data_IF_989597119542
#
_entry.id   IF_989597119542
#
_cell.length_a   1.000
_cell.length_b   1.000
_cell.length_c   1.000
_cell.angle_alpha   90.00
_cell.angle_beta   90.00
_cell.angle_gamma   90.00
#
_symmetry.space_group_name_H-M   'P 1'
#
loop_
_entity.id
_entity.type
_entity.pdbx_description
1 polymer ?
#
# COMPACT_ATOMS: atom_id res chain seq x y z
N UNK A 1 -28.67 4.88 -70.76
CA UNK A 1 -27.20 4.33 -70.33
C UNK A 1 -26.79 3.22 -69.67
N UNK A 2 -27.78 2.29 -68.84
CA UNK A 2 -27.95 0.94 -68.82
C UNK A 2 -27.55 0.17 -70.44
N UNK A 3 -28.46 0.46 -71.38
CA UNK A 3 -28.57 -0.48 -72.87
C UNK A 3 -27.16 -0.04 -73.30
N UNK A 4 -26.08 0.29 -73.28
CA UNK A 4 -24.36 0.94 -73.82
C UNK A 4 -23.60 0.21 -72.59
N UNK A 5 -23.64 0.00 -71.56
CA UNK A 5 -22.99 -0.31 -70.12
C UNK A 5 -22.29 -1.55 -69.94
N UNK A 6 -23.70 -2.50 -70.26
CA UNK A 6 -23.41 -3.69 -70.04
C UNK A 6 -22.45 -4.88 -71.42
N UNK A 7 -23.40 -4.19 -72.63
CA UNK A 7 -22.12 -4.43 -73.88
C UNK A 7 -20.82 -4.39 -74.11
N UNK A 8 -20.54 -3.02 -73.37
CA UNK A 8 -19.52 -2.50 -73.30
C UNK A 8 -18.41 -3.56 -72.01
N UNK A 9 -19.28 -3.92 -71.07
CA UNK A 9 -18.76 -4.31 -70.41
C UNK A 9 -17.98 -5.87 -70.52
N UNK A 10 -18.80 -6.76 -71.65
CA UNK A 10 -19.17 -8.43 -72.07
C UNK A 10 -17.60 -8.25 -73.27
N UNK A 11 -17.70 -7.17 -73.99
CA UNK A 11 -16.43 -6.67 -75.23
C UNK A 11 -15.44 -5.96 -74.67
N UNK A 12 -14.91 -5.92 -73.77
CA UNK A 12 -13.50 -5.68 -72.80
C UNK A 12 -12.47 -5.49 -74.07
N UNK A 13 -12.47 -6.63 -74.57
CA UNK A 13 -10.71 -6.81 -75.39
C UNK A 13 -11.26 -6.42 -76.65
N UNK A 14 -11.92 -5.78 -77.01
CA UNK A 14 -12.57 -4.68 -78.54
C UNK A 14 -12.12 -3.35 -78.30
N UNK A 15 -12.58 -3.02 -77.30
CA UNK A 15 -12.49 -1.69 -76.51
C UNK A 15 -11.02 -1.46 -76.56
N UNK A 16 -9.86 -1.75 -76.01
CA UNK A 16 -8.44 -1.98 -76.26
C UNK A 16 -7.66 -1.71 -77.56
N UNK A 17 -8.89 -2.31 -78.68
CA UNK A 17 -8.02 -2.33 -79.77
C UNK A 17 -8.22 -1.01 -80.77
N UNK A 18 -8.77 -0.18 -79.90
CA UNK A 18 -8.70 1.40 -80.25
C UNK A 18 -7.83 2.41 -80.36
N UNK A 19 -7.03 2.43 -80.27
CA UNK A 19 -6.15 3.07 -79.78
C UNK A 19 -6.54 4.82 -80.22
N UNK A 20 -7.55 5.63 -81.02
CA UNK A 20 -7.73 6.47 -80.91
C UNK A 20 -8.93 6.55 -80.20
N UNK A 21 -8.59 7.58 -78.77
CA UNK A 21 -9.61 8.17 -77.73
C UNK A 21 -10.68 9.04 -78.30
N UNK A 22 -11.79 8.18 -77.98
CA UNK A 22 -12.92 8.80 -78.12
C UNK A 22 -13.13 10.27 -77.49
N UNK A 23 -13.54 11.43 -78.43
CA UNK A 23 -13.95 12.60 -78.07
C UNK A 23 -15.49 12.88 -77.72
N UNK A 24 -16.24 11.51 -77.76
CA UNK A 24 -17.30 12.23 -76.88
C UNK A 24 -17.24 12.55 -75.82
N UNK A 25 -18.21 13.32 -75.44
CA UNK A 25 -18.77 14.05 -73.92
C UNK A 25 -18.51 13.69 -73.10
N UNK A 26 -19.58 12.07 -73.06
CA UNK A 26 -19.87 10.85 -72.24
C UNK A 26 -18.86 10.29 -71.29
N UNK A 27 -17.93 10.07 -72.92
CA UNK A 27 -16.39 9.42 -72.19
C UNK A 27 -15.61 9.99 -71.99
N UNK A 28 -15.44 11.26 -72.19
CA UNK A 28 -14.43 12.24 -71.38
C UNK A 28 -15.32 12.57 -69.93
N UNK A 29 -16.68 12.62 -69.78
CA UNK A 29 -17.01 12.85 -68.32
C UNK A 29 -16.55 11.41 -67.64
N UNK A 30 -16.99 10.27 -68.27
CA UNK A 30 -16.51 8.96 -67.62
C UNK A 30 -14.95 8.63 -67.32
N UNK A 31 -14.24 9.03 -68.19
CA UNK A 31 -12.93 9.10 -68.30
C UNK A 31 -12.03 9.83 -67.13
N UNK A 32 -12.65 10.95 -67.12
CA UNK A 32 -12.45 12.31 -65.40
C UNK A 32 -12.88 11.46 -64.07
N UNK A 33 -14.07 11.22 -63.97
CA UNK A 33 -14.84 10.23 -63.07
C UNK A 33 -13.79 9.31 -62.64
N UNK A 34 -13.40 7.75 -63.50
CA UNK A 34 -12.80 7.21 -63.28
C UNK A 34 -11.37 7.40 -62.82
N UNK A 35 -10.42 8.37 -63.25
CA UNK A 35 -9.48 9.60 -62.96
C UNK A 35 -9.57 9.85 -61.60
N UNK A 36 -10.54 10.67 -61.34
CA UNK A 36 -10.73 10.94 -59.88
C UNK A 36 -10.81 10.34 -58.85
N UNK A 37 -11.69 9.34 -59.30
CA UNK A 37 -12.05 8.00 -58.35
C UNK A 37 -10.50 6.84 -58.10
N UNK A 38 -9.75 7.52 -59.29
CA UNK A 38 -8.66 6.17 -59.23
C UNK A 38 -7.12 7.69 -58.74
N UNK A 39 -7.36 8.71 -58.51
CA UNK A 39 -6.11 9.45 -57.60
C UNK A 39 -6.75 9.44 -56.33
N UNK A 40 -8.10 9.48 -55.77
CA UNK A 40 -8.85 9.12 -54.27
C UNK A 40 -8.03 7.89 -53.43
N UNK A 41 -8.16 6.61 -54.79
CA UNK A 41 -8.06 5.58 -54.34
C UNK A 41 -6.27 5.51 -53.88
N UNK A 42 -5.89 5.98 -54.73
CA UNK A 42 -4.22 6.21 -54.87
C UNK A 42 -3.60 6.67 -53.50
N UNK A 43 -4.07 8.12 -53.26
CA UNK A 43 -3.89 8.53 -52.23
C UNK A 43 -4.55 8.13 -50.98
N UNK A 44 -5.83 7.71 -50.73
CA UNK A 44 -6.27 6.40 -49.62
C UNK A 44 -5.03 5.66 -49.65
N UNK A 45 -4.30 4.78 -50.06
CA UNK A 45 -3.44 3.48 -50.51
C UNK A 45 -2.05 4.24 -49.67
N UNK A 46 -1.51 5.94 -50.48
CA UNK A 46 -0.54 6.18 -49.50
C UNK A 46 -0.51 6.87 -48.47
N UNK A 47 -1.99 7.02 -47.86
CA UNK A 47 -2.10 8.00 -46.38
C UNK A 47 -2.19 6.68 -45.43
N UNK A 48 -2.77 5.23 -45.98
CA UNK A 48 -2.48 4.01 -45.46
C UNK A 48 -1.06 3.31 -45.91
N UNK A 49 -0.54 3.68 -46.27
CA UNK A 49 0.78 2.66 -46.24
C UNK A 49 1.53 3.01 -44.95
N UNK A 50 1.85 2.10 -44.26
CA UNK A 50 2.57 1.42 -43.11
C UNK A 50 3.80 2.23 -43.59
N UNK A 51 3.78 3.69 -42.56
CA UNK A 51 5.71 4.09 -42.47
C UNK A 51 6.94 3.49 -41.98
N UNK A 52 7.09 2.77 -42.93
CA UNK A 52 8.52 1.94 -42.38
C UNK A 52 9.32 3.21 -42.31
N UNK A 53 9.97 3.24 -41.11
CA UNK A 53 10.75 4.33 -40.77
C UNK A 53 12.10 2.97 -40.62
N UNK A 54 12.97 3.41 -41.59
CA UNK A 54 14.09 2.65 -41.94
C UNK A 54 15.33 3.20 -40.52
N UNK A 55 15.74 2.25 -39.69
CA UNK A 55 16.84 2.37 -38.89
C UNK A 55 16.14 2.34 -37.34
N UNK A 56 14.76 2.57 -37.54
CA UNK A 56 14.01 2.47 -35.84
C UNK A 56 12.65 0.64 -35.90
N UNK A 57 13.40 0.05 -36.49
CA UNK A 57 13.58 -1.80 -36.36
C UNK A 57 12.93 -1.71 -34.57
N UNK A 58 13.64 -1.56 -33.91
CA UNK A 58 13.65 -1.96 -32.53
C UNK A 58 13.30 -0.46 -31.35
N UNK A 59 12.40 0.22 -32.07
CA UNK A 59 12.05 0.98 -31.38
C UNK A 59 12.44 2.80 -32.01
N UNK A 60 11.29 3.46 -32.26
CA UNK A 60 11.71 5.00 -32.30
C UNK A 60 12.15 5.73 -30.64
N UNK A 61 12.47 5.32 -29.94
CA UNK A 61 12.84 5.66 -28.32
C UNK A 61 14.43 6.37 -28.53
N UNK A 62 15.12 7.61 -28.48
CA UNK A 62 15.73 8.44 -28.51
C UNK A 62 16.29 9.08 -26.80
N UNK A 63 17.34 9.33 -26.64
CA UNK A 63 17.44 10.25 -25.66
C UNK A 63 17.12 11.44 -25.57
N UNK A 64 16.42 11.41 -24.39
CA UNK A 64 16.35 13.32 -24.33
C UNK A 64 16.63 14.12 -24.26
N UNK A 65 17.14 15.45 -24.80
CA UNK A 65 17.79 16.78 -24.36
C UNK A 65 17.13 17.39 -23.29
N UNK A 66 18.12 18.27 -22.80
CA UNK A 66 17.09 19.32 -21.66
C UNK A 66 16.14 19.91 -21.74
N UNK A 67 15.79 20.26 -22.97
CA UNK A 67 14.90 20.75 -23.88
C UNK A 67 13.62 19.98 -23.24
N UNK A 68 13.93 18.96 -23.72
CA UNK A 68 12.70 17.57 -23.29
C UNK A 68 12.58 17.02 -21.97
N UNK A 69 13.08 17.98 -21.01
CA UNK A 69 13.02 17.43 -19.46
C UNK A 69 12.56 18.72 -18.71
N UNK A 70 12.82 20.06 -18.90
CA UNK A 70 12.58 21.24 -18.67
C UNK A 70 10.95 21.16 -18.14
N UNK A 71 10.05 20.64 -18.74
CA UNK A 71 8.90 20.95 -18.60
C UNK A 71 8.62 19.58 -17.87
N UNK A 72 8.92 18.80 -17.00
CA UNK A 72 8.94 18.04 -16.08
C UNK A 72 9.79 18.22 -14.63
N UNK A 73 10.51 19.56 -14.67
CA UNK A 73 10.99 20.47 -12.93
C UNK A 73 10.33 21.63 -12.84
N UNK A 74 10.67 22.21 -11.86
CA UNK A 74 9.99 22.94 -10.73
C UNK A 74 11.70 23.85 -10.95
N UNK A 75 11.36 24.99 -12.15
CA UNK A 75 12.84 25.83 -11.87
C UNK A 75 12.54 27.49 -10.63
N UNK A 76 11.10 27.78 -10.51
CA UNK A 76 10.92 29.03 -9.29
C UNK A 76 11.50 27.86 -7.80
N UNK A 77 11.42 26.68 -7.64
CA UNK A 77 11.39 25.88 -5.95
C UNK A 77 12.47 25.05 -6.68
N UNK A 78 13.30 24.63 -6.56
CA UNK A 78 14.30 23.78 -6.91
C UNK A 78 13.80 22.80 -5.76
N UNK A 79 13.73 23.14 -4.58
CA UNK A 79 13.39 22.12 -3.72
C UNK A 79 12.08 21.15 -3.96
N UNK A 80 11.18 21.71 -4.64
CA UNK A 80 9.99 21.09 -5.13
C UNK A 80 10.37 20.19 -5.98
N UNK A 81 11.64 19.28 -6.27
CA UNK A 81 11.86 18.74 -7.41
C UNK A 81 12.37 17.05 -6.57
N UNK A 82 12.32 16.17 -6.89
CA UNK A 82 13.27 15.01 -6.76
C UNK A 82 14.72 15.00 -7.71
N UNK A 83 15.69 14.85 -6.72
CA UNK A 83 16.83 14.94 -7.30
C UNK A 83 17.31 13.56 -7.96
N UNK A 84 16.91 13.51 -9.56
CA UNK A 84 17.20 12.15 -9.91
C UNK A 84 18.98 12.04 -10.52
N UNK A 85 19.42 12.91 -11.08
CA UNK A 85 20.30 13.53 -11.06
C UNK A 85 21.51 14.62 -10.82
N UNK A 86 22.56 15.18 -11.24
CA UNK A 86 23.19 16.35 -10.88
C UNK A 86 22.43 17.65 -11.64
N UNK A 87 21.40 17.01 -12.93
CA UNK A 87 20.97 18.38 -13.64
C UNK A 87 19.78 17.81 -13.51
N UNK A 88 19.06 17.15 -13.29
CA UNK A 88 17.55 16.03 -13.74
C UNK A 88 17.29 16.28 -12.40
N UNK A 89 15.62 16.52 -12.67
CA UNK A 89 14.50 16.59 -11.47
C UNK A 89 13.47 16.03 -12.07
N UNK A 90 12.94 15.56 -11.03
CA UNK A 90 11.00 15.56 -11.20
C UNK A 90 9.98 16.39 -10.29
N UNK A 91 9.64 17.52 -10.65
CA UNK A 91 8.55 18.33 -10.10
C UNK A 91 7.66 17.31 -9.30
N UNK A 92 7.64 17.79 -7.74
CA UNK A 92 6.66 17.13 -7.07
C UNK A 92 5.34 17.88 -7.24
N UNK A 93 5.03 19.40 -7.83
CA UNK A 93 3.61 19.99 -7.83
C UNK A 93 3.15 19.50 -9.05
N UNK A 94 2.57 20.40 -9.36
CA UNK A 94 1.54 20.04 -10.46
C UNK A 94 2.21 20.80 -11.48
N UNK A 95 2.11 20.11 -13.05
CA UNK A 95 3.20 21.06 -13.60
C UNK A 95 2.19 21.73 -14.60
N UNK A 96 2.73 22.75 -15.21
CA UNK A 96 1.77 24.26 -16.19
C UNK A 96 0.88 23.20 -16.88
N UNK A 97 1.00 22.07 -17.56
CA UNK A 97 0.11 21.42 -18.54
C UNK A 97 -0.13 19.44 -18.68
N UNK A 98 -1.22 19.30 -18.36
CA UNK A 98 -1.84 17.83 -17.99
C UNK A 98 -1.06 16.93 -18.48
N UNK A 99 -0.26 17.08 -20.04
CA UNK A 99 0.40 16.00 -20.90
C UNK A 99 1.91 16.06 -20.32
N UNK A 100 2.21 16.28 -19.29
CA UNK A 100 3.78 16.31 -18.24
C UNK A 100 3.37 15.81 -17.38
N UNK A 101 1.89 15.95 -16.89
CA UNK A 101 2.20 15.13 -15.36
C UNK A 101 2.54 13.83 -15.40
N UNK A 102 3.47 13.59 -14.57
CA UNK A 102 4.06 12.04 -14.29
C UNK A 102 3.83 11.75 -12.81
N UNK A 103 3.61 9.69 -12.77
CA UNK A 103 4.02 9.27 -11.88
C UNK A 103 4.76 9.60 -10.58
N UNK A 104 4.91 10.36 -10.04
CA UNK A 104 5.77 10.77 -8.65
C UNK A 104 6.81 9.76 -7.93
N UNK A 105 6.62 8.30 -8.19
CA UNK A 105 7.25 6.92 -7.67
C UNK A 105 8.15 6.56 -8.41
N UNK A 106 9.74 6.64 -7.82
CA UNK A 106 10.85 6.13 -8.42
C UNK A 106 11.19 5.34 -8.19
N UNK A 107 11.61 4.17 -9.35
CA UNK A 107 12.40 3.18 -9.09
C UNK A 107 14.19 3.65 -9.38
N UNK A 108 14.76 3.16 -8.48
CA UNK A 108 16.08 3.29 -8.79
C UNK A 108 17.07 2.24 -8.85
N UNK A 109 17.42 1.77 -9.66
CA UNK A 109 18.25 0.37 -10.05
C UNK A 109 19.78 0.46 -10.08
N UNK A 110 20.62 -0.33 -9.10
CA UNK A 110 21.98 -0.20 -9.11
C UNK A 110 22.36 -1.44 -8.05
N UNK A 111 24.00 -1.82 -8.71
CA UNK A 111 24.26 -2.95 -8.01
C UNK A 111 24.94 -2.41 -6.82
N UNK A 112 25.49 -3.19 -5.83
CA UNK A 112 26.42 -2.88 -4.50
C UNK A 112 27.07 -1.71 -4.81
N UNK A 113 27.41 -1.10 -3.92
CA UNK A 113 28.24 -0.03 -4.15
C UNK A 113 28.10 1.08 -5.34
N UNK A 114 27.11 0.94 -6.27
CA UNK A 114 26.88 1.96 -7.32
C UNK A 114 26.43 2.97 -6.96
N UNK A 115 26.55 3.69 -5.16
CA UNK A 115 26.44 5.04 -4.88
C UNK A 115 24.79 5.34 -4.41
N UNK A 116 23.52 4.11 -4.65
CA UNK A 116 22.26 4.69 -4.67
C UNK A 116 21.94 5.36 -3.21
N UNK A 117 22.27 5.32 -2.01
CA UNK A 117 22.34 5.75 -0.64
C UNK A 117 22.87 7.32 -0.94
N UNK A 118 23.89 7.07 -1.50
CA UNK A 118 25.00 8.11 -1.54
C UNK A 118 24.39 9.03 -2.37
N UNK A 119 23.98 8.90 -3.49
CA UNK A 119 23.51 10.11 -5.00
C UNK A 119 22.13 10.61 -4.95
N UNK A 120 21.05 9.34 -4.52
CA UNK A 120 19.62 9.60 -4.41
C UNK A 120 18.96 9.74 -3.02
N UNK A 121 19.22 8.99 -1.96
CA UNK A 121 18.96 8.60 -0.70
C UNK A 121 18.89 10.25 0.17
N UNK A 122 20.31 10.45 0.54
CA UNK A 122 21.14 10.98 1.46
C UNK A 122 20.43 12.98 0.55
N UNK A 123 21.00 13.00 -1.18
CA UNK A 123 20.40 14.29 -2.05
C UNK A 123 19.22 14.66 -1.43
N UNK A 124 18.29 13.71 -1.72
CA UNK A 124 16.68 14.21 -1.50
C UNK A 124 16.39 14.26 0.08
N UNK A 125 17.14 13.59 0.94
CA UNK A 125 16.50 13.80 2.71
C UNK A 125 17.62 15.60 2.71
N UNK A 126 18.29 15.39 2.38
CA UNK A 126 19.41 16.89 2.31
C UNK A 126 18.47 18.09 2.15
N UNK A 127 17.28 17.70 1.26
CA UNK A 127 16.94 19.08 0.54
C UNK A 127 15.52 19.79 1.86
N UNK A 128 15.67 18.37 2.72
CA UNK A 128 14.65 19.41 3.78
C UNK A 128 13.24 19.67 3.16
N UNK A 129 12.89 19.19 2.01
CA UNK A 129 11.63 20.32 1.69
C UNK A 129 10.25 19.34 2.16
N UNK A 130 9.98 18.03 2.86
CA UNK A 130 9.02 17.28 2.77
C UNK A 130 9.13 16.40 4.65
N UNK A 131 8.42 16.18 5.31
CA UNK A 131 8.43 15.14 6.04
C UNK A 131 8.87 13.52 5.32
N UNK A 132 9.59 13.06 6.14
CA UNK A 132 10.53 11.91 5.67
C UNK A 132 10.44 10.32 6.22
N UNK A 133 10.03 9.24 5.18
CA UNK A 133 10.57 7.91 5.64
C UNK A 133 11.72 7.56 5.05
N UNK A 134 12.27 6.81 5.95
CA UNK A 134 13.62 6.54 5.42
C UNK A 134 14.07 5.14 5.63
N UNK A 135 14.26 3.98 4.66
CA UNK A 135 14.10 2.85 5.14
C UNK A 135 16.11 2.90 5.57
N UNK A 136 16.76 2.79 6.64
CA UNK A 136 18.15 2.81 6.55
C UNK A 136 18.70 1.55 7.12
N UNK A 137 19.30 0.62 5.82
CA UNK A 137 20.40 -0.48 6.32
C UNK A 137 20.96 -0.14 7.27
N UNK A 138 21.44 -0.88 8.54
CA UNK A 138 22.77 -0.53 8.83
C UNK A 138 22.35 1.22 10.36
N UNK A 139 21.41 1.98 9.92
CA UNK A 139 21.53 3.16 10.66
C UNK A 139 22.52 4.11 9.95
N UNK A 140 22.93 3.93 9.03
CA UNK A 140 24.15 4.95 8.45
C UNK A 140 23.96 6.37 7.89
N UNK A 141 22.56 6.58 7.60
CA UNK A 141 21.72 7.46 7.04
C UNK A 141 21.14 8.46 8.26
N UNK A 142 20.60 7.81 9.33
CA UNK A 142 20.51 8.13 10.35
C UNK A 142 21.56 8.96 11.09
N UNK A 143 22.54 8.31 11.17
CA UNK A 143 23.95 8.78 11.79
C UNK A 143 24.52 10.08 11.10
N UNK A 144 24.75 10.08 9.43
CA UNK A 144 25.14 11.34 8.93
C UNK A 144 24.05 12.39 8.89
N UNK A 145 22.90 12.25 9.03
CA UNK A 145 21.80 13.39 8.58
C UNK A 145 20.92 13.63 9.70
N UNK A 146 20.86 13.12 10.61
CA UNK A 146 19.98 12.81 11.77
C UNK A 146 19.77 14.27 12.80
N UNK A 147 21.44 14.75 12.42
CA UNK A 147 21.91 16.00 13.37
C UNK A 147 21.45 17.68 12.64
N UNK A 148 21.60 16.85 11.75
CA UNK A 148 20.88 18.35 10.09
C UNK A 148 19.35 18.44 10.48
N UNK A 149 18.76 17.24 10.31
CA UNK A 149 17.06 17.14 10.47
C UNK A 149 17.09 17.47 12.20
N UNK A 150 17.23 17.18 12.76
CA UNK A 150 17.03 17.78 14.07
C UNK A 150 17.74 19.29 14.51
N UNK A 151 18.60 19.71 13.85
CA UNK A 151 18.70 21.12 13.82
C UNK A 151 17.55 22.11 12.43
N UNK A 152 16.73 21.39 11.46
CA UNK A 152 15.66 21.63 11.01
C UNK A 152 16.05 22.46 9.39
N UNK A 153 15.03 22.74 9.37
CA UNK A 153 15.00 23.43 7.62
C UNK A 153 15.16 25.10 7.95
N UNK A 154 16.47 25.54 7.54
CA UNK A 154 16.23 27.20 7.53
C UNK A 154 14.93 27.99 6.84
N UNK A 155 14.71 28.64 7.51
CA UNK A 155 13.28 29.38 7.30
C UNK A 155 13.73 30.86 7.16
N UNK A 156 13.23 31.83 6.22
CA UNK A 156 13.55 33.05 5.84
C UNK A 156 12.15 33.81 6.20
N UNK A 157 12.24 35.07 6.77
CA UNK A 157 11.02 35.56 7.07
C UNK A 157 11.36 36.79 6.08
N UNK A 158 10.44 38.00 6.25
CA UNK A 158 10.64 38.88 4.99
C UNK A 158 11.12 39.61 5.62
N UNK A 159 11.73 40.24 6.30
CA UNK A 159 13.17 40.59 7.06
C UNK A 159 15.10 40.15 6.97
N UNK A 160 14.57 39.12 6.55
CA UNK A 160 16.03 38.25 5.90
C UNK A 160 16.45 37.58 7.10
N UNK A 161 15.74 37.65 7.96
CA UNK A 161 16.14 36.57 9.09
C UNK A 161 16.07 35.27 9.50
N UNK A 162 16.68 34.49 9.51
CA UNK A 162 16.79 33.11 9.52
C UNK A 162 16.55 32.11 10.83
N UNK A 163 15.66 31.80 10.73
CA UNK A 163 15.25 30.75 11.62
C UNK A 163 15.23 29.07 11.48
N UNK A 164 15.18 28.10 12.14
CA UNK A 164 15.16 27.19 11.90
C UNK A 164 13.97 25.72 12.47
N UNK A 165 13.38 24.87 11.23
CA UNK A 165 12.16 24.51 11.56
C UNK A 165 12.53 23.24 11.84
N UNK A 166 12.84 22.99 13.25
CA UNK A 166 13.53 21.42 13.30
C UNK A 166 12.14 20.11 13.28
N UNK A 167 13.34 18.89 12.54
CA UNK A 167 12.29 17.61 12.35
C UNK A 167 11.89 17.03 13.52
N UNK A 168 11.13 16.22 14.00
CA UNK A 168 10.74 14.95 14.87
C UNK A 168 11.23 14.17 14.46
N UNK A 169 12.68 13.61 14.55
CA UNK A 169 13.33 12.45 14.65
C UNK A 169 12.67 11.16 15.24
N UNK A 170 12.08 10.13 14.32
CA UNK A 170 11.20 8.64 14.98
C UNK A 170 12.17 7.80 14.19
N UNK A 171 12.51 6.66 15.36
CA UNK A 171 13.65 5.49 14.87
C UNK A 171 12.35 4.26 15.30
N UNK A 172 12.77 3.26 14.13
CA UNK A 172 11.70 1.99 13.92
C UNK A 172 13.00 1.14 14.40
N UNK A 173 13.69 0.59 14.98
CA UNK A 173 15.22 -0.36 14.81
C UNK A 173 14.19 -1.60 14.99
N UNK A 174 15.15 -2.50 13.60
CA UNK A 174 14.63 -4.24 14.31
C UNK A 174 15.95 -5.08 14.28
N UNK A 175 17.27 -4.27 14.59
CA UNK A 175 18.59 -4.20 14.58
C UNK A 175 18.78 -4.98 16.34
N UNK A 176 18.18 -3.58 16.94
CA UNK A 176 18.77 -3.25 18.18
C UNK A 176 17.47 -2.53 18.80
N UNK A 177 16.37 -3.33 19.26
CA UNK A 177 15.23 -3.10 19.54
C UNK A 177 14.89 -2.43 21.22
N UNK A 178 16.69 -2.01 21.65
CA UNK A 178 16.76 -1.03 22.93
C UNK A 178 16.98 0.44 22.36
N UNK A 179 17.09 0.52 20.65
CA UNK A 179 17.36 1.85 20.22
C UNK A 179 16.03 2.01 19.58
N UNK A 180 14.78 1.12 19.93
CA UNK A 180 13.58 1.76 18.97
C UNK A 180 12.66 2.40 19.89
N UNK A 181 12.25 3.04 18.90
CA UNK A 181 10.74 3.58 19.71
C UNK A 181 9.75 2.68 19.35
N UNK A 182 8.92 2.60 20.61
CA UNK A 182 8.14 1.81 20.06
C UNK A 182 6.71 1.67 19.16
N UNK A 183 6.22 1.01 18.78
CA UNK A 183 4.93 0.67 17.79
C UNK A 183 4.26 -0.11 17.78
N UNK A 184 3.13 -0.01 18.27
CA UNK A 184 2.15 -0.95 18.60
C UNK A 184 0.81 -0.68 17.68
N UNK A 185 0.98 -1.52 16.73
CA UNK A 185 -0.20 -1.92 15.51
C UNK A 185 -1.54 -2.13 15.78
N UNK A 186 -1.80 -2.40 16.91
CA UNK A 186 -3.45 -1.68 17.53
C UNK A 186 -3.79 -0.56 17.98
N UNK A 187 -2.94 0.48 18.18
CA UNK A 187 -3.29 1.70 17.64
C UNK A 187 -3.60 2.28 16.62
N UNK A 188 -3.07 2.15 16.05
CA UNK A 188 -3.71 2.67 14.45
C UNK A 188 -5.53 1.83 13.82
N UNK A 189 -5.77 1.38 15.12
CA UNK A 189 -7.50 0.51 14.46
C UNK A 189 -8.55 1.93 14.83
N UNK A 190 -9.01 2.64 13.63
CA UNK A 190 -9.31 3.58 13.81
C UNK A 190 -11.19 3.65 14.96
N UNK A 191 -11.28 3.94 16.00
CA UNK A 191 -12.50 3.98 16.63
C UNK A 191 -13.75 3.89 15.82
N UNK A 192 -13.89 4.69 14.50
CA UNK A 192 -15.03 5.01 13.87
C UNK A 192 -15.21 3.73 12.98
N UNK A 193 -14.24 2.61 12.35
CA UNK A 193 -14.62 1.84 10.98
C UNK A 193 -13.67 0.61 11.68
N UNK A 194 -13.98 0.15 13.13
CA UNK A 194 -13.05 -0.81 14.58
C UNK A 194 -12.95 -2.09 13.40
N UNK A 195 -14.33 -2.82 13.05
CA UNK A 195 -14.70 -4.01 12.18
C UNK A 195 -14.06 -4.26 10.97
N UNK A 196 -13.59 -2.59 10.66
CA UNK A 196 -13.04 -3.15 8.85
C UNK A 196 -11.89 -2.93 9.10
N UNK A 197 -10.92 -1.94 9.82
CA UNK A 197 -10.26 -2.09 10.35
C UNK A 197 -9.09 -3.03 11.28
N UNK A 198 -9.98 -3.72 12.03
CA UNK A 198 -9.41 -5.35 12.55
C UNK A 198 -9.53 -6.47 11.38
N UNK A 199 -10.18 -6.43 9.98
CA UNK A 199 -10.27 -7.04 8.97
C UNK A 199 -8.96 -6.82 8.52
N UNK A 200 -9.05 -5.86 8.25
CA UNK A 200 -7.65 -5.42 7.30
C UNK A 200 -6.28 -5.50 7.71
N UNK A 201 -6.12 -5.33 9.44
CA UNK A 201 -4.98 -6.14 10.13
C UNK A 201 -4.78 -7.07 9.99
N UNK A 202 -5.71 -7.97 10.31
CA UNK A 202 -5.35 -9.51 10.66
C UNK A 202 -5.15 -10.14 9.45
N UNK A 203 -5.95 -9.32 7.78
CA UNK A 203 -5.61 -9.40 6.74
C UNK A 203 -3.84 -9.69 6.52
N UNK A 204 -3.35 -8.23 6.93
CA UNK A 204 -1.77 -7.62 6.77
C UNK A 204 -1.23 -8.96 7.93
N UNK A 205 -1.63 -8.98 8.98
CA UNK A 205 -0.69 -10.11 9.62
C UNK A 205 -0.85 -11.13 9.34
N UNK A 206 -1.82 -11.83 8.80
CA UNK A 206 -1.21 -13.38 7.83
C UNK A 206 -0.60 -13.33 6.91
N UNK A 207 -0.55 -12.39 6.20
CA UNK A 207 0.16 -12.37 4.49
C UNK A 207 1.10 -11.77 5.46
N UNK A 208 1.95 -11.23 6.16
CA UNK A 208 3.33 -10.90 6.28
C UNK A 208 3.89 -12.11 7.54
N UNK A 209 3.27 -12.66 8.30
CA UNK A 209 3.54 -14.03 9.00
C UNK A 209 3.81 -15.24 8.28
N UNK A 210 2.78 -15.11 6.91
CA UNK A 210 3.17 -16.36 6.50
C UNK A 210 4.57 -16.97 5.91
N UNK A 211 4.83 -18.61 5.97
CA UNK A 211 6.16 -18.69 5.31
C UNK A 211 5.91 -19.12 3.74
N UNK A 212 7.04 -18.73 3.15
CA UNK A 212 7.28 -18.93 1.82
C UNK A 212 6.69 -20.00 1.32
N UNK A 213 6.61 -21.01 1.66
CA UNK A 213 6.71 -22.68 1.09
C UNK A 213 4.84 -23.08 1.27
N UNK A 214 4.04 -22.36 1.79
CA UNK A 214 2.55 -22.19 1.80
C UNK A 214 2.30 -22.21 0.24
N UNK A 215 2.40 -23.29 -0.62
CA UNK A 215 1.43 -22.96 -1.97
C UNK A 215 -0.20 -23.60 -1.60
N UNK A 216 -0.53 -22.73 -2.29
CA UNK A 216 -2.18 -22.89 -3.00
C UNK A 216 -3.04 -23.77 -2.70
N UNK A 217 -2.94 -24.72 -1.31
CA UNK A 217 -3.60 -25.46 -0.90
C UNK A 217 -4.93 -24.92 0.47
N UNK A 218 -4.19 -23.98 0.95
CA UNK A 218 -4.55 -23.56 2.55
C UNK A 218 -5.54 -22.76 3.26
N UNK A 219 -6.22 -22.20 2.00
CA UNK A 219 -7.46 -21.36 1.91
C UNK A 219 -8.28 -21.64 3.34
N UNK A 220 -8.88 -22.82 3.45
CA UNK A 220 -9.65 -23.00 4.54
C UNK A 220 -9.01 -22.43 6.22
N UNK A 221 -7.53 -23.09 6.32
CA UNK A 221 -6.56 -22.90 7.09
C UNK A 221 -6.71 -21.38 7.73
N UNK A 222 -6.24 -20.69 6.57
CA UNK A 222 -6.16 -18.79 6.39
C UNK A 222 -7.23 -18.40 6.58
N UNK A 223 -8.93 -19.19 5.81
CA UNK A 223 -10.05 -18.15 6.56
C UNK A 223 -10.23 -18.51 8.37
N UNK A 224 -9.85 -19.79 8.68
CA UNK A 224 -10.29 -20.21 10.18
C UNK A 224 -9.69 -19.57 11.16
N UNK A 225 -7.73 -18.94 10.54
CA UNK A 225 -6.86 -18.62 11.48
C UNK A 225 -8.08 -16.89 11.41
N UNK A 226 -8.35 -16.64 10.19
CA UNK A 226 -8.92 -15.39 10.34
C UNK A 226 -9.90 -14.88 11.07
N UNK A 227 -10.94 -15.80 11.52
CA UNK A 227 -11.77 -15.76 12.45
C UNK A 227 -11.76 -15.60 13.73
N UNK A 228 -10.63 -16.48 14.46
CA UNK A 228 -10.15 -16.63 15.27
C UNK A 228 -9.13 -15.36 15.99
N UNK A 229 -8.59 -15.04 15.04
CA UNK A 229 -7.51 -12.99 15.32
C UNK A 229 -8.89 -12.08 15.53
N UNK A 230 -9.74 -12.38 14.09
CA UNK A 230 -10.59 -11.18 14.26
C UNK A 230 -11.53 -10.99 15.48
N UNK A 231 -11.67 -12.48 16.01
CA UNK A 231 -12.62 -12.69 17.14
C UNK A 231 -11.96 -12.11 18.27
N UNK A 232 -10.80 -12.60 18.43
CA UNK A 232 -10.26 -12.20 19.62
C UNK A 232 -9.27 -11.03 19.81
N UNK A 233 -9.16 -10.26 18.82
CA UNK A 233 -8.73 -8.94 18.50
C UNK A 233 -10.00 -7.85 18.82
N UNK A 234 -11.35 -8.12 18.02
CA UNK A 234 -12.45 -8.07 18.44
C UNK A 234 -12.86 -7.64 19.52
N UNK A 235 -12.70 -8.57 20.92
CA UNK A 235 -13.04 -8.87 22.16
C UNK A 235 -11.88 -7.80 22.94
N UNK A 236 -10.68 -8.31 22.64
CA UNK A 236 -9.46 -7.35 23.24
C UNK A 236 -9.88 -5.57 23.07
N UNK A 237 -10.46 -4.98 22.05
CA UNK A 237 -10.99 -3.52 22.16
C UNK A 237 -12.49 -3.26 22.17
N UNK A 238 -12.96 -4.78 22.83
CA UNK A 238 -14.70 -4.55 23.79
C UNK A 238 -14.52 -4.12 25.14
N UNK A 239 -13.17 -5.51 25.41
CA UNK A 239 -13.39 -5.42 27.02
C UNK A 239 -11.70 -4.65 27.33
N UNK A 240 -10.76 -4.76 27.05
CA UNK A 240 -9.59 -4.46 27.24
C UNK A 240 -9.07 -2.70 27.57
N UNK A 241 -8.68 -1.99 28.53
CA UNK A 241 -8.08 -0.81 28.35
C UNK A 241 -7.11 -0.44 27.16
N UNK A 242 -6.74 0.84 26.81
CA UNK A 242 -6.03 0.96 25.76
C UNK A 242 -4.21 0.22 26.03
N UNK A 243 -4.03 0.57 27.29
CA UNK A 243 -2.70 -0.33 27.62
C UNK A 243 -2.69 -1.88 27.68
N UNK A 244 -3.35 -2.56 27.33
CA UNK A 244 -3.73 -4.16 26.93
C UNK A 244 -4.37 -4.25 25.27
N UNK A 245 -4.10 -3.49 25.16
CA UNK A 245 -4.99 -3.47 23.58
C UNK A 245 -3.24 -3.61 22.72
N UNK A 246 -2.64 -4.91 22.89
CA UNK A 246 -1.46 -5.26 22.23
C UNK A 246 -1.54 -6.60 21.49
N UNK A 247 -0.33 -6.97 21.61
CA UNK A 247 -0.19 -8.49 21.06
C UNK A 247 0.21 -9.19 22.34
N UNK A 248 0.55 -8.48 23.03
CA UNK A 248 0.81 -9.77 24.63
C UNK A 248 -0.54 -10.33 24.86
N UNK A 249 -1.47 -9.00 25.16
CA UNK A 249 -2.75 -9.83 25.24
C UNK A 249 -3.79 -10.27 24.28
N UNK A 250 -3.74 -10.84 23.30
CA UNK A 250 -3.61 -11.53 22.00
C UNK A 250 -3.10 -12.98 21.97
N UNK A 251 -1.92 -13.22 22.37
CA UNK A 251 -1.17 -14.33 22.53
C UNK A 251 -1.45 -15.31 23.49
N UNK A 252 -1.84 -14.27 25.13
CA UNK A 252 -2.62 -14.61 26.22
C UNK A 252 -3.89 -15.33 26.29
N UNK A 253 -4.52 -14.85 25.12
CA UNK A 253 -5.93 -15.25 24.78
C UNK A 253 -5.89 -16.68 23.83
N UNK A 254 -5.09 -16.58 23.30
CA UNK A 254 -4.92 -17.48 22.22
C UNK A 254 -3.92 -18.70 23.46
N UNK A 255 -3.40 -18.17 23.94
CA UNK A 255 -3.06 -19.43 25.29
C UNK A 255 -3.33 -20.14 26.06
N UNK A 256 -4.54 -19.40 26.77
CA UNK A 256 -5.84 -20.19 27.60
C UNK A 256 -7.07 -20.58 26.52
N UNK A 257 -7.34 -20.52 25.57
CA UNK A 257 -7.69 -21.39 24.57
C UNK A 257 -7.60 -22.24 24.09
N UNK A 258 -7.45 -23.57 25.43
CA UNK A 258 -7.68 -25.04 25.17
C UNK A 258 -8.54 -25.43 24.68
N UNK A 259 -8.01 -26.77 23.76
CA UNK A 259 -9.22 -27.60 22.73
C UNK A 259 -8.64 -28.86 23.46
N UNK A 260 -9.52 -29.40 23.78
CA UNK A 260 -9.40 -30.92 24.52
C UNK A 260 -10.50 -32.06 23.06
N UNK A 261 -9.57 -32.70 23.06
CA UNK A 261 -10.27 -34.13 21.92
C UNK A 261 -11.11 -35.18 22.07
N UNK A 262 -11.06 -34.93 23.47
CA UNK A 262 -11.77 -36.34 23.98
C UNK A 262 -13.05 -35.66 24.51
N UNK A 263 -13.21 -34.30 24.74
CA UNK A 263 -14.70 -33.85 25.39
C UNK A 263 -15.17 -32.37 24.39
N UNK A 264 -16.24 -32.98 23.69
CA UNK A 264 -16.69 -31.51 23.10
C UNK A 264 -17.49 -31.03 23.64
N UNK A 265 -17.51 -31.06 24.85
CA UNK A 265 -18.38 -30.11 26.20
C UNK A 265 -17.45 -29.50 27.02
N UNK A 266 -16.10 -29.58 26.64
CA UNK A 266 -14.93 -28.72 27.88
C UNK A 266 -15.50 -27.56 27.41
N UNK A 267 -15.50 -26.17 28.47
CA UNK A 267 -15.50 -25.04 28.02
C UNK A 267 -14.02 -24.22 28.97
N UNK A 268 -12.96 -23.59 27.95
CA UNK A 268 -11.99 -22.99 28.42
C UNK A 268 -12.33 -21.97 28.67
N UNK A 269 -11.36 -21.05 29.33
CA UNK A 269 -11.34 -19.74 29.85
C UNK A 269 -12.26 -18.65 28.79
N UNK A 270 -11.73 -18.84 27.50
CA UNK A 270 -11.67 -18.15 26.79
C UNK A 270 -13.59 -17.95 26.17
N UNK A 271 -13.67 -19.12 25.94
CA UNK A 271 -15.15 -19.99 26.07
C UNK A 271 -16.78 -19.66 26.79
N UNK A 272 -15.82 -19.17 27.75
CA UNK A 272 -16.33 -18.55 29.44
C UNK A 272 -16.51 -17.31 29.06
N UNK A 273 -15.61 -16.73 28.77
CA UNK A 273 -15.48 -14.92 28.71
C UNK A 273 -16.48 -14.54 27.08
N UNK A 274 -16.60 -15.45 26.38
CA UNK A 274 -17.86 -15.07 24.82
C UNK A 274 -19.22 -15.55 25.50
N UNK A 275 -18.98 -16.55 26.14
CA UNK A 275 -20.38 -16.84 26.68
C UNK A 275 -20.84 -15.55 27.63
N UNK A 276 -19.97 -15.15 28.75
CA UNK A 276 -20.41 -13.78 29.31
C UNK A 276 -20.76 -12.67 28.89
N UNK A 277 -19.77 -12.49 26.93
CA UNK A 277 -19.89 -11.33 26.79
C UNK A 277 -21.13 -11.01 26.15
N UNK A 278 -21.79 -12.33 25.37
CA UNK A 278 -22.79 -12.48 24.76
C UNK A 278 -24.08 -11.80 25.68
N UNK A 279 -24.25 -12.39 26.73
CA UNK A 279 -25.17 -12.50 27.72
C UNK A 279 -25.25 -10.63 28.13
N UNK A 280 -23.77 -10.34 28.60
CA UNK A 280 -23.69 -8.74 29.15
C UNK A 280 -24.01 -7.62 28.08
N UNK A 281 -23.95 -7.74 26.53
CA UNK A 281 -24.09 -7.09 25.20
C UNK A 281 -25.77 -7.22 25.12
N UNK A 282 -26.21 -8.47 25.28
CA UNK A 282 -27.70 -8.54 25.16
C UNK A 282 -28.52 -8.22 26.41
N UNK A 283 -28.20 -8.21 27.29
CA UNK A 283 -28.82 -7.98 29.24
C UNK A 283 -29.66 -9.40 29.11
N UNK A 284 -29.30 -10.50 28.81
CA UNK A 284 -29.90 -11.42 28.86
C UNK A 284 -28.89 -12.88 29.29
N UNK A 285 -29.31 -12.64 30.88
CA UNK A 285 -28.84 -13.02 32.01
C UNK A 285 -29.34 -14.76 32.49
N UNK A 286 -29.60 -15.71 32.65
CA UNK A 286 -29.97 -16.95 33.22
C UNK A 286 -29.86 -16.23 34.61
N UNK A 287 -31.52 -16.84 35.17
CA UNK A 287 -31.96 -16.78 36.63
C UNK A 287 -31.15 -17.18 37.48
N UNK A 288 -29.96 -18.33 37.31
CA UNK A 288 -29.15 -19.19 37.91
C UNK A 288 -28.15 -19.08 37.79
N UNK A 289 -27.34 -18.00 37.02
CA UNK A 289 -26.37 -18.28 36.00
C UNK A 289 -25.18 -17.21 37.37
N UNK A 290 -24.32 -18.75 38.09
CA UNK A 290 -23.19 -18.25 38.85
C UNK A 290 -22.05 -17.86 37.57
N UNK A 291 -22.13 -16.39 38.34
CA UNK A 291 -20.90 -15.48 37.71
C UNK A 291 -19.75 -15.44 38.07
N UNK A 292 -18.33 -16.19 37.67
CA UNK A 292 -17.28 -15.98 38.20
C UNK A 292 -16.79 -14.62 38.81
N UNK A 293 -16.28 -14.56 39.63
CA UNK A 293 -16.21 -13.33 40.56
C UNK A 293 -15.37 -12.74 39.69
N UNK A 294 -14.52 -13.27 38.60
CA UNK A 294 -13.93 -12.19 37.61
C UNK A 294 -14.68 -11.35 36.69
N UNK A 295 -15.97 -11.61 36.69
CA UNK A 295 -16.61 -11.30 35.55
C UNK A 295 -18.05 -10.33 36.63
N UNK A 296 -17.66 -10.10 37.87
CA UNK A 296 -19.29 -9.60 38.20
C UNK A 296 -18.82 -8.29 38.43
N UNK A 297 -17.47 -7.40 38.53
CA UNK A 297 -17.31 -5.92 38.00
C UNK A 297 -17.74 -5.40 36.88
N UNK A 298 -17.37 -6.00 35.86
CA UNK A 298 -18.14 -6.03 34.61
C UNK A 298 -19.85 -6.31 34.45
N UNK A 299 -20.29 -7.33 35.02
CA UNK A 299 -21.34 -7.00 34.98
C UNK A 299 -22.51 -5.94 35.92
N UNK A 300 -22.00 -5.40 36.89
CA UNK A 300 -22.53 -4.19 37.60
C UNK A 300 -22.55 -2.99 36.41
N UNK A 301 -21.87 -3.19 35.49
CA UNK A 301 -21.45 -2.00 34.53
C UNK A 301 -22.19 -2.03 32.77
N UNK A 302 -23.04 -1.33 33.12
CA UNK A 302 -23.68 -1.61 31.40
C UNK A 302 -22.69 -1.64 30.27
N UNK A 303 -22.84 -2.12 29.06
CA UNK A 303 -21.94 -2.10 27.74
C UNK A 303 -22.42 -1.11 27.05
N UNK A 304 -21.54 -0.03 26.60
CA UNK A 304 -21.94 1.37 25.99
C UNK A 304 -22.01 0.68 24.46
N UNK A 305 -22.34 1.33 23.51
CA UNK A 305 -23.00 1.32 22.62
C UNK A 305 -21.88 0.67 21.09
N UNK A 306 -20.75 1.30 21.34
CA UNK A 306 -19.72 1.14 21.16
C UNK A 306 -19.10 -0.71 21.77
N UNK A 307 -19.30 -1.04 22.15
CA UNK A 307 -18.78 -2.45 23.35
C UNK A 307 -20.05 -3.01 22.89
N UNK A 308 -21.17 -2.86 22.46
CA UNK A 308 -22.24 -3.99 22.05
C UNK A 308 -22.32 -4.09 20.70
N UNK A 309 -21.39 -3.26 19.86
CA UNK A 309 -21.70 -3.40 18.33
C UNK A 309 -20.16 -4.80 17.95
N UNK A 310 -19.30 -4.36 18.72
CA UNK A 310 -18.00 -4.71 18.70
C UNK A 310 -17.93 -6.25 19.44
N UNK A 311 -18.69 -6.12 20.72
CA UNK A 311 -18.86 -7.41 21.00
C UNK A 311 -19.66 -8.42 20.53
N UNK A 312 -20.76 -7.99 20.04
CA UNK A 312 -21.75 -8.64 19.06
C UNK A 312 -20.71 -9.22 17.83
N UNK A 313 -19.98 -8.13 17.16
CA UNK A 313 -19.09 -8.76 16.33
C UNK A 313 -18.07 -9.88 16.56
N UNK A 314 -17.28 -9.62 17.63
CA UNK A 314 -16.06 -10.81 18.28
C UNK A 314 -17.23 -12.07 18.52
N UNK A 315 -18.46 -11.82 19.25
CA UNK A 315 -18.83 -13.03 18.97
C UNK A 315 -19.09 -13.97 18.06
N UNK A 316 -19.80 -13.51 17.23
CA UNK A 316 -20.40 -14.21 15.19
C UNK A 316 -19.16 -14.72 14.36
N UNK A 317 -17.88 -13.88 15.20
CA UNK A 317 -16.97 -14.38 14.20
C UNK A 317 -16.08 -15.70 15.28
N UNK A 318 -16.55 -15.44 16.35
CA UNK A 318 -15.74 -16.58 17.35
C UNK A 318 -17.13 -17.70 16.96
N UNK A 319 -17.96 -17.82 16.83
CA UNK A 319 -19.03 -18.60 16.98
C UNK A 319 -19.02 -19.45 15.25
N UNK A 320 -18.36 -18.60 13.95
CA UNK A 320 -17.93 -18.90 13.11
C UNK A 320 -16.73 -19.93 13.33
N UNK A 321 -16.00 -19.98 14.44
CA UNK A 321 -14.78 -20.69 14.57
C UNK A 321 -14.96 -21.66 15.32
N UNK A 322 -16.02 -21.75 16.03
CA UNK A 322 -16.46 -22.91 17.10
C UNK A 322 -16.83 -23.92 16.09
N UNK A 323 -17.57 -23.56 14.61
CA UNK A 323 -18.07 -24.80 14.16
C UNK A 323 -17.02 -25.80 13.22
N UNK A 324 -15.78 -25.53 13.36
CA UNK A 324 -14.90 -26.56 13.48
C UNK A 324 -14.91 -27.66 14.53
N UNK A 325 -14.45 -28.80 14.08
CA UNK A 325 -14.67 -30.35 15.29
C UNK A 325 -13.23 -30.11 15.94
N UNK A 326 -13.68 -30.64 17.27
CA UNK A 326 -12.38 -29.88 17.94
C UNK A 326 -11.10 -30.87 17.13
N UNK A 327 -10.64 -31.60 16.75
CA UNK A 327 -9.10 -31.97 15.84
C UNK A 327 -9.04 -30.72 14.87
N UNK A 328 -10.08 -29.75 14.39
CA UNK A 328 -9.56 -29.06 13.42
C UNK A 328 -9.24 -27.73 14.05
N UNK A 329 -10.08 -26.98 15.23
CA UNK A 329 -9.82 -26.11 16.07
C UNK A 329 -8.83 -26.09 16.92
N UNK A 330 -8.11 -27.67 17.07
CA UNK A 330 -6.47 -27.75 17.81
C UNK A 330 -5.72 -27.10 17.20
N UNK A 331 -6.18 -27.94 15.40
CA UNK A 331 -4.75 -27.30 14.25
C UNK A 331 -4.98 -25.97 14.42
N UNK A 332 -6.32 -25.75 13.69
CA UNK A 332 -6.06 -23.71 14.38
C UNK A 332 -5.50 -23.31 15.28
N UNK A 333 -6.02 -23.12 16.01
CA UNK A 333 -5.11 -22.79 17.28
C UNK A 333 -3.69 -22.92 17.42
N UNK A 334 -2.78 -24.24 17.28
CA UNK A 334 -1.37 -24.88 16.98
C UNK A 334 -0.90 -23.90 15.76
N UNK A 335 -1.49 -23.41 15.25
CA UNK A 335 -1.27 -22.77 13.35
C UNK A 335 -1.42 -21.27 13.98
N UNK A 336 -2.16 -20.25 14.52
CA UNK A 336 -2.54 -19.03 15.16
C UNK A 336 -0.79 -19.27 16.41
N UNK A 337 -0.71 -19.56 17.05
CA UNK A 337 0.31 -19.49 17.99
C UNK A 337 1.59 -19.43 17.24
N UNK A 338 1.85 -20.66 16.47
CA UNK A 338 3.19 -20.91 15.33
C UNK A 338 3.44 -19.44 14.99
N UNK A 339 2.34 -19.07 14.79
CA UNK A 339 2.56 -17.42 13.96
C UNK A 339 2.76 -16.70 14.42
N UNK A 340 2.28 -16.36 15.59
CA UNK A 340 2.25 -15.50 16.92
C UNK A 340 3.91 -15.47 17.48
N UNK A 341 4.10 -17.14 17.13
CA UNK A 341 5.43 -17.15 18.28
C UNK A 341 6.82 -16.01 18.34
N UNK A 342 7.00 -15.57 16.57
CA UNK A 342 8.18 -14.17 17.08
C UNK A 342 7.55 -13.14 17.31
N UNK A 343 5.90 -13.09 17.82
CA UNK A 343 6.24 -11.63 19.38
C UNK A 343 6.02 -11.92 20.32
N UNK A 344 6.28 -13.41 20.46
CA UNK A 344 6.77 -13.68 22.13
C UNK A 344 7.95 -13.86 22.61
N UNK A 345 8.92 -12.99 21.69
CA UNK A 345 10.35 -12.82 22.33
C UNK A 345 10.22 -11.60 23.08
N UNK A 346 10.35 -11.43 24.57
CA UNK A 346 10.20 -10.45 25.20
C UNK A 346 10.85 -9.19 24.66
N UNK A 347 11.87 -8.85 23.85
CA UNK A 347 12.13 -7.55 23.04
C UNK A 347 10.78 -7.25 22.22
N UNK A 348 10.24 -8.24 21.63
CA UNK A 348 9.29 -7.54 20.44
C UNK A 348 8.02 -7.60 20.95
N UNK A 349 7.38 -8.59 22.54
CA UNK A 349 6.69 -7.82 23.21
C UNK A 349 6.35 -6.05 23.95
N UNK A 350 8.02 -6.10 24.11
CA UNK A 350 8.17 -4.60 24.75
C UNK A 350 7.79 -3.44 23.86
N UNK A 351 8.22 -3.64 22.21
CA UNK A 351 8.37 -2.65 21.73
C UNK A 351 7.18 -2.50 21.08
N UNK A 352 6.09 -3.67 21.28
CA UNK A 352 4.92 -3.36 20.41
C UNK A 352 3.65 -2.78 21.64
N UNK A 353 3.83 -3.26 22.63
CA UNK A 353 3.29 -2.72 24.11
C UNK A 353 2.60 -1.25 23.85
N UNK A 354 2.97 -0.40 23.57
CA UNK A 354 2.29 0.74 23.52
C UNK A 354 3.07 1.39 22.25
N UNK A 355 2.72 2.51 21.43
CA UNK A 355 2.95 3.18 21.22
C UNK A 355 3.68 4.85 20.61
N UNK A 356 4.64 5.08 20.56
CA UNK A 356 5.74 6.47 19.94
C UNK A 356 5.68 6.55 18.67
N UNK A 357 5.61 6.03 17.76
CA UNK A 357 6.12 6.35 16.45
C UNK A 357 4.79 7.09 15.93
N UNK A 358 3.24 7.30 16.16
CA UNK A 358 2.93 8.33 15.70
C UNK A 358 2.70 8.41 14.39
N UNK A 359 2.37 7.33 13.56
CA UNK A 359 1.95 7.12 12.22
C UNK A 359 1.15 8.09 11.43
N UNK A 360 0.45 8.28 12.41
CA UNK A 360 -0.82 9.21 11.95
C UNK A 360 -0.77 10.60 11.95
N UNK A 361 0.72 10.90 12.44
CA UNK A 361 0.89 12.07 12.49
C UNK A 361 2.26 12.67 11.61
N UNK A 362 2.20 11.97 10.74
CA UNK A 362 3.60 12.16 9.61
C UNK A 362 3.66 13.31 9.18
N UNK A 363 2.18 13.05 8.50
CA UNK A 363 1.51 14.81 7.38
C UNK A 363 0.82 15.80 8.17
N UNK A 364 1.01 15.49 9.68
CA UNK A 364 1.09 17.20 9.77
C UNK A 364 1.78 18.02 10.71
N UNK A 365 3.31 17.34 10.79
CA UNK A 365 4.07 17.98 11.18
C UNK A 365 5.51 17.43 10.43
N UNK A 366 6.49 18.71 10.60
CA UNK A 366 7.94 18.22 9.83
C UNK A 366 9.03 17.14 11.08
N UNK A 367 8.33 15.61 10.27
CA UNK A 367 8.96 14.33 10.77
C UNK A 367 10.12 13.71 9.37
N UNK A 368 10.67 12.81 10.52
CA UNK A 368 11.49 11.82 9.69
C UNK A 368 11.80 10.67 10.53
N UNK A 369 11.08 9.82 9.67
CA UNK A 369 10.84 8.32 10.57
C UNK A 369 12.28 7.66 9.99
N UNK A 370 13.02 7.07 10.70
CA UNK A 370 13.83 6.37 10.49
C UNK A 370 13.83 4.25 10.77
N UNK A 371 13.54 3.84 9.39
CA UNK A 371 13.23 2.65 10.09
C UNK A 371 14.82 1.67 9.08
N UNK A 372 14.93 1.15 10.79
CA UNK A 372 16.85 0.35 10.91
C UNK A 372 16.29 -1.19 10.29
N UNK A 373 16.47 -1.65 8.98
CA UNK A 373 16.72 -3.27 9.66
C UNK A 373 17.88 -3.66 8.98
N UNK A 374 18.11 -4.82 9.10
CA UNK A 374 19.33 -5.91 8.69
C UNK A 374 19.14 -5.98 7.29
N UNK A 375 20.32 -6.03 6.28
CA UNK A 375 20.95 -6.66 5.14
C UNK A 375 20.77 -7.90 5.29
N UNK A 376 21.23 -8.70 5.83
CA UNK A 376 21.62 -9.65 6.35
C UNK A 376 20.27 -10.77 6.34
N UNK A 377 19.77 -10.07 8.13
CA UNK A 377 18.97 -11.01 8.77
C UNK A 377 17.43 -10.51 8.52
N UNK A 378 16.35 -11.21 8.21
CA UNK A 378 15.27 -10.42 7.61
C UNK A 378 13.95 -11.24 8.73
N UNK A 379 14.23 -11.81 10.03
CA UNK A 379 13.76 -12.50 11.21
C UNK A 379 12.25 -11.23 11.66
N UNK A 380 12.79 -10.55 11.60
CA UNK A 380 12.33 -8.95 11.72
C UNK A 380 11.19 -8.16 10.71
N UNK A 381 11.19 -8.65 9.76
CA UNK A 381 11.04 -7.65 8.57
C UNK A 381 9.36 -7.50 8.63
N UNK A 382 8.61 -8.80 8.80
CA UNK A 382 7.45 -8.95 9.05
C UNK A 382 7.04 -7.26 10.08
N UNK A 383 7.38 -6.90 10.71
CA UNK A 383 7.26 -5.76 11.75
C UNK A 383 7.09 -4.60 10.80
N UNK A 384 8.24 -5.01 10.21
CA UNK A 384 8.57 -3.26 9.13
C UNK A 384 6.79 -3.56 8.22
N UNK A 385 7.03 -4.52 7.12
CA UNK A 385 5.74 -5.05 6.85
C UNK A 385 4.41 -4.16 6.84
N UNK A 386 3.91 -4.94 8.37
CA UNK A 386 3.35 -3.90 9.08
C UNK A 386 2.77 -2.86 8.90
N UNK A 387 3.55 -2.04 9.75
CA UNK A 387 3.99 -0.77 9.81
C UNK A 387 3.60 0.12 8.39
N UNK A 388 4.80 -0.27 7.44
CA UNK A 388 4.61 -0.31 6.20
C UNK A 388 2.93 0.05 5.26
N UNK A 389 2.06 -1.17 5.68
CA UNK A 389 1.09 -1.58 5.28
C UNK A 389 -0.09 -0.35 6.10
N UNK A 390 0.13 -0.13 7.17
CA UNK A 390 -0.82 0.52 8.35
C UNK A 390 -0.37 2.10 7.79
N UNK A 391 0.78 2.56 7.53
CA UNK A 391 1.19 3.59 7.01
C UNK A 391 0.81 4.27 6.02
N UNK A 392 0.64 3.41 4.91
CA UNK A 392 0.57 3.65 3.58
C UNK A 392 -1.13 3.84 3.30
N UNK A 393 -1.91 3.33 4.33
CA UNK A 393 -3.42 3.09 4.42
C UNK A 393 -3.57 4.66 5.19
N UNK A 394 -3.40 4.77 6.23
CA UNK A 394 -2.97 5.98 7.31
C UNK A 394 -2.77 7.20 6.43
N UNK A 395 -2.09 7.53 5.81
CA UNK A 395 -1.63 8.75 5.01
C UNK A 395 -2.40 8.74 3.71
N UNK A 396 -2.45 8.03 2.97
CA UNK A 396 -3.95 7.88 2.09
C UNK A 396 -5.20 8.43 2.44
N UNK A 397 -5.66 7.72 3.51
CA UNK A 397 -7.16 7.93 4.21
C UNK A 397 -7.26 9.15 4.76
N UNK A 398 -6.19 9.61 5.60
CA UNK A 398 -5.81 10.88 6.02
C UNK A 398 -5.62 11.96 4.93
N UNK A 399 -5.02 11.91 3.39
CA UNK A 399 -5.11 12.99 2.90
C UNK A 399 -6.56 12.99 1.89
N UNK A 400 -7.14 11.86 1.42
CA UNK A 400 -8.46 11.63 1.00
C UNK A 400 -9.55 12.18 1.48
N UNK A 401 -9.40 12.50 2.91
CA UNK A 401 -9.94 13.20 3.81
C UNK A 401 -10.08 14.94 4.45
N UNK A 402 -8.71 14.91 4.16
CA UNK A 402 -8.28 16.18 3.97
C UNK A 402 -8.82 17.37 3.21
N UNK A 403 -9.00 18.73 3.36
CA UNK A 403 -9.73 19.77 2.33
C UNK A 403 -8.35 19.81 1.43
N UNK A 404 -8.88 19.53 0.01
CA UNK A 404 -8.17 20.04 -1.44
C UNK A 404 -6.89 18.08 -1.80
N UNK A 405 -7.49 17.43 -0.78
CA UNK A 405 -7.16 15.84 -1.12
C UNK A 405 -5.91 15.54 -0.76
N UNK A 406 -5.15 16.49 0.14
CA UNK A 406 -3.62 16.64 0.46
C UNK A 406 -3.14 16.94 1.59
N UNK A 407 -2.23 15.80 2.24
CA UNK A 407 -1.62 16.07 3.80
C UNK A 407 -1.02 17.63 3.68
N UNK A 408 -1.29 17.67 5.40
CA UNK A 408 -0.38 19.70 5.27
C UNK A 408 1.08 19.80 4.99
N UNK A 409 1.94 18.62 5.08
CA UNK A 409 3.18 18.41 4.55
C UNK A 409 3.08 17.10 3.41
N UNK A 410 4.07 17.41 3.11
CA UNK A 410 4.18 15.99 1.87
C UNK A 410 5.34 15.61 2.21
N UNK A 411 4.84 14.34 2.29
CA UNK A 411 5.75 12.93 3.11
C UNK A 411 6.45 12.01 2.10
N UNK A 412 7.54 12.16 1.68
CA UNK A 412 8.68 11.76 0.68
C UNK A 412 9.04 9.94 1.46
N UNK A 413 8.84 8.95 0.91
CA UNK A 413 9.15 7.91 1.47
C UNK A 413 10.17 7.40 0.20
N UNK A 414 11.81 7.05 1.30
CA UNK A 414 13.01 6.84 0.61
C UNK A 414 13.14 5.20 1.02
N UNK A 415 12.79 4.68 0.78
CA UNK A 415 12.79 2.87 0.73
C UNK A 415 14.64 2.71 -0.03
N UNK A 416 15.18 2.47 0.86
CA UNK A 416 16.58 1.92 0.37
C UNK A 416 16.38 0.48 0.63
N UNK A 417 17.29 -0.52 -0.09
CA UNK A 417 17.20 -1.90 -0.06
C UNK A 417 15.20 -2.55 0.09
N UNK A 418 14.55 -1.78 -0.47
CA UNK A 418 13.36 -2.12 -1.15
C UNK A 418 13.04 -3.18 -1.02
N UNK A 419 13.48 -4.15 -1.90
CA UNK A 419 13.22 -5.77 -1.57
C UNK A 419 13.55 -6.60 -0.27
N UNK A 420 14.16 -6.18 0.87
CA UNK A 420 14.09 -6.88 1.63
C UNK A 420 13.35 -5.82 2.96
N UNK A 421 12.51 -5.15 2.57
CA UNK A 421 11.86 -3.82 3.51
C UNK A 421 10.45 -3.94 3.15
N UNK A 422 9.76 -4.70 2.11
CA UNK A 422 8.38 -4.35 1.38
C UNK A 422 7.92 -5.28 1.15
N UNK A 423 6.67 -6.19 1.59
CA UNK A 423 6.23 -7.76 0.59
C UNK A 423 5.88 -6.98 -0.23
N UNK A 424 5.58 -8.04 -1.33
CA UNK A 424 4.98 -7.88 -2.77
C UNK A 424 3.63 -7.59 -2.54
N UNK A 425 2.89 -7.72 -1.69
CA UNK A 425 1.52 -7.11 -1.19
C UNK A 425 1.41 -5.43 -1.38
N UNK A 426 2.70 -5.05 -0.55
CA UNK A 426 2.86 -3.73 -0.62
C UNK A 426 2.61 -2.85 -1.68
N UNK A 427 3.47 -3.31 -2.70
CA UNK A 427 4.17 -3.11 -3.95
C UNK A 427 2.79 -3.52 -5.03
N UNK A 428 1.97 -4.30 -5.30
CA UNK A 428 0.77 -4.69 -5.78
C UNK A 428 -0.02 -3.14 -5.46
N UNK A 429 0.24 -3.04 -4.63
CA UNK A 429 -1.25 -1.88 -3.80
C UNK A 429 -1.05 -0.31 -4.55
N UNK A 430 0.20 -0.17 -3.76
CA UNK A 430 0.60 1.44 -3.79
C UNK A 430 1.55 2.00 -5.33
N UNK A 431 1.82 0.42 -5.84
CA UNK A 431 3.14 0.82 -7.00
C UNK A 431 2.18 0.86 -8.38
N UNK A 432 1.32 1.07 -8.53
CA UNK A 432 0.70 1.40 -9.75
C UNK A 432 0.51 2.83 -9.90
#
# INVERSE_FOLDING_TARGET
>A
VSEKILPALNNLGTAFAHIIPSFHPVDLLVGIAVGVAMKFIMKMRAANKKKFRQGTEYGSAVWGTEKDIEPYMDFKEKDNNVILTQTEGLTMGKPSHPKYARNKNILVIGGSGSGKTRFFVKPNLMQMHSSYIVTDPKGTVLIECGKMLERGRPVRDEKGNVSYQPYRIKVFNTIDFGKSMHYNPFAYISKNNREKDILKFVDVLIKNTQSSQQNGGDDFWVKAEKLLYTAYIAMIFTINPPEEQNFETLIEMINSSECREDDETFQNAIDRLFAFIECWINDDFPNDAEISNEFQEMKANQPNEEQKRLGAFACKQYHAYKLAAGKTAKSILISCSTRLAPFAIDEVLEITSYDELGLDKLGDELSALFVIISDTDATFNFLVAIMYSQLFNLLCTKADNSEGGKLNYHVRCLLDEFANSVTRSVLKRYGT
#
